data_IF_104629025222
#
_entry.id   IF_104629025222
#
_cell.length_a   1.000
_cell.length_b   1.000
_cell.length_c   1.000
_cell.angle_alpha   90.00
_cell.angle_beta   90.00
_cell.angle_gamma   90.00
#
_symmetry.space_group_name_H-M   'P 1'
#
loop_
_entity.id
_entity.type
_entity.pdbx_description
1 polymer ?
#
# COMPACT_ATOMS: atom_id res chain seq x y z
N UNK A 1 -54.94 -49.83 30.62
CA UNK A 1 -53.57 -49.36 30.68
C UNK A 1 -53.28 -48.89 29.18
N UNK A 2 -53.28 -47.58 28.59
CA UNK A 2 -53.05 -47.74 27.51
C UNK A 2 -52.04 -46.29 27.14
N UNK A 3 -50.92 -46.78 26.82
CA UNK A 3 -49.85 -45.32 27.37
C UNK A 3 -50.01 -44.65 25.94
N UNK A 4 -49.79 -42.85 26.62
CA UNK A 4 -49.76 -41.97 25.75
C UNK A 4 -48.10 -41.90 25.74
N UNK A 5 -48.01 -41.80 23.98
CA UNK A 5 -46.78 -41.43 23.58
C UNK A 5 -46.38 -40.37 23.01
N UNK A 6 -45.81 -39.27 23.54
CA UNK A 6 -45.57 -38.10 23.49
C UNK A 6 -44.47 -37.81 22.22
N UNK A 7 -44.28 -37.62 21.44
CA UNK A 7 -43.43 -37.39 20.18
C UNK A 7 -43.17 -36.09 20.64
N UNK A 8 -42.08 -35.52 21.02
CA UNK A 8 -41.12 -34.23 21.25
C UNK A 8 -40.52 -34.15 19.36
N UNK A 9 -40.79 -33.26 18.65
CA UNK A 9 -40.22 -33.08 17.41
C UNK A 9 -39.08 -32.02 17.82
N UNK A 10 -37.90 -32.23 18.05
CA UNK A 10 -36.73 -30.83 17.83
C UNK A 10 -36.76 -30.49 16.53
N UNK A 11 -37.44 -29.64 16.37
CA UNK A 11 -36.96 -28.24 14.86
C UNK A 11 -35.72 -28.08 15.23
N UNK A 12 -34.68 -28.49 14.89
CA UNK A 12 -33.02 -27.76 14.75
C UNK A 12 -33.16 -27.00 13.58
N UNK A 13 -34.05 -26.02 13.61
CA UNK A 13 -33.20 -24.71 12.72
C UNK A 13 -31.81 -24.45 12.70
N UNK A 14 -30.74 -25.26 12.12
CA UNK A 14 -29.88 -24.56 11.25
C UNK A 14 -30.07 -23.70 10.57
N UNK A 15 -29.41 -22.83 11.48
CA UNK A 15 -28.72 -21.36 10.86
C UNK A 15 -27.81 -22.03 9.83
N UNK A 16 -27.79 -22.23 8.62
CA UNK A 16 -26.94 -22.16 7.29
C UNK A 16 -27.09 -20.83 7.05
N UNK A 17 -26.22 -19.67 7.85
CA UNK A 17 -25.14 -18.81 7.51
C UNK A 17 -24.68 -19.23 6.33
N UNK A 18 -24.71 -18.49 5.03
CA UNK A 18 -23.90 -19.10 3.86
C UNK A 18 -22.71 -18.08 4.07
N UNK A 19 -21.53 -18.97 5.32
CA UNK A 19 -20.58 -18.14 5.48
C UNK A 19 -20.16 -18.17 3.69
N UNK A 20 -19.79 -16.87 3.01
CA UNK A 20 -18.86 -16.57 1.94
C UNK A 20 -17.54 -16.95 2.75
N UNK A 21 -16.67 -17.68 2.28
CA UNK A 21 -15.00 -17.38 3.03
C UNK A 21 -14.71 -16.05 2.41
N UNK A 22 -14.58 -14.87 3.38
CA UNK A 22 -14.20 -13.45 3.38
C UNK A 22 -12.80 -13.53 3.91
N UNK A 23 -12.30 -12.14 3.15
CA UNK A 23 -10.73 -11.88 3.83
C UNK A 23 -10.51 -11.30 5.07
N UNK A 24 -10.10 -11.60 6.16
CA UNK A 24 -9.76 -11.16 7.39
C UNK A 24 -10.08 -9.92 7.62
N UNK A 25 -10.84 -9.70 8.39
CA UNK A 25 -11.72 -8.24 8.04
C UNK A 25 -10.52 -7.15 9.06
N UNK A 26 -10.09 -7.65 9.99
CA UNK A 26 -9.10 -6.59 11.32
C UNK A 26 -7.86 -6.27 10.36
N UNK A 27 -7.57 -6.47 9.22
CA UNK A 27 -6.59 -6.03 8.94
C UNK A 27 -6.52 -4.66 7.56
N UNK A 28 -5.34 -4.44 7.58
CA UNK A 28 -5.21 -3.28 6.95
C UNK A 28 -6.15 -1.87 7.24
N UNK A 29 -6.26 -1.46 8.51
CA UNK A 29 -7.38 -0.64 9.27
C UNK A 29 -6.89 1.10 8.58
N UNK A 30 -5.47 0.87 8.79
CA UNK A 30 -5.01 2.33 7.53
C UNK A 30 -3.95 1.33 7.09
N UNK A 31 -3.04 2.04 5.57
CA UNK A 31 -2.75 1.86 4.45
C UNK A 31 -1.30 0.91 4.94
N UNK A 32 -0.95 -0.12 4.78
CA UNK A 32 -0.34 -0.53 4.74
C UNK A 32 1.43 -0.29 4.66
N UNK A 33 2.04 0.08 5.92
CA UNK A 33 3.79 0.50 6.13
C UNK A 33 4.63 -0.69 5.96
N UNK A 34 5.78 -0.41 4.99
CA UNK A 34 6.79 -1.76 5.22
C UNK A 34 8.05 -1.51 4.43
N UNK A 35 8.80 -2.28 3.62
CA UNK A 35 9.56 -2.82 2.95
C UNK A 35 9.59 -3.71 2.24
N UNK A 36 9.79 -3.76 1.37
CA UNK A 36 10.28 -4.96 0.12
C UNK A 36 11.68 -4.88 -0.83
N UNK A 37 12.22 -6.28 -1.01
CA UNK A 37 13.27 -6.52 -1.65
C UNK A 37 13.40 -6.58 -2.92
N UNK A 38 12.25 -6.09 -4.20
CA UNK A 38 12.02 -6.50 -4.97
C UNK A 38 13.21 -4.84 -6.15
N UNK A 39 13.03 -3.36 -5.76
CA UNK A 39 13.49 -2.84 -6.30
C UNK A 39 15.35 -2.75 -5.98
N UNK A 40 15.16 -2.69 -4.86
CA UNK A 40 17.09 -3.01 -4.58
C UNK A 40 17.69 -3.96 -4.92
N UNK A 41 17.09 -5.02 -4.83
CA UNK A 41 18.08 -6.46 -4.77
C UNK A 41 17.29 -7.49 -5.88
N UNK A 42 15.95 -7.73 -6.72
CA UNK A 42 15.63 -8.12 -7.75
C UNK A 42 16.15 -9.77 -7.01
N UNK A 43 16.32 -10.09 -7.39
CA UNK A 43 16.65 -11.94 -7.42
C UNK A 43 17.76 -12.13 -6.25
N UNK A 44 18.73 -11.24 -5.91
CA UNK A 44 20.08 -11.16 -5.48
C UNK A 44 19.55 -10.88 -3.63
N UNK A 45 18.94 -11.78 -3.47
CA UNK A 45 17.83 -11.86 -1.73
C UNK A 45 18.70 -13.24 -1.13
N UNK A 46 18.73 -12.87 0.02
CA UNK A 46 19.21 -14.60 1.05
C UNK A 46 18.77 -13.97 2.08
N UNK A 47 19.25 -15.30 2.85
CA UNK A 47 18.85 -14.83 4.54
C UNK A 47 19.58 -13.80 5.12
N UNK A 48 20.97 -13.68 5.52
CA UNK A 48 21.40 -12.70 5.86
C UNK A 48 21.27 -11.17 5.22
N UNK A 49 21.19 -11.12 4.13
CA UNK A 49 20.84 -9.82 3.60
C UNK A 49 19.11 -9.72 4.39
N UNK A 50 18.38 -10.86 4.27
CA UNK A 50 16.71 -9.91 4.92
C UNK A 50 17.27 -9.65 6.57
N UNK A 51 17.58 -10.57 7.51
CA UNK A 51 18.06 -10.64 8.72
C UNK A 51 18.70 -9.24 8.42
N UNK A 52 19.61 -8.52 7.85
CA UNK A 52 20.49 -7.21 8.12
C UNK A 52 19.42 -6.29 7.82
N UNK A 53 18.25 -6.43 6.88
CA UNK A 53 17.37 -5.04 6.97
C UNK A 53 16.43 -4.97 8.11
N UNK A 54 16.11 -6.32 8.45
CA UNK A 54 14.80 -6.73 9.66
C UNK A 54 15.35 -5.66 11.19
N UNK A 55 17.16 -5.82 10.91
CA UNK A 55 17.83 -5.25 12.15
C UNK A 55 17.70 -3.55 11.72
N UNK A 56 18.34 -3.18 11.05
CA UNK A 56 18.41 -1.88 10.37
C UNK A 56 16.69 -1.31 10.24
N UNK A 57 15.15 -2.26 9.71
CA UNK A 57 14.48 -1.49 10.06
C UNK A 57 13.86 -0.93 11.44
N UNK A 58 14.57 -1.64 12.64
CA UNK A 58 14.54 -1.25 14.10
C UNK A 58 15.54 -0.70 14.38
N UNK A 59 17.11 -0.58 14.03
CA UNK A 59 17.94 0.57 14.32
C UNK A 59 18.05 1.98 14.21
N UNK A 60 17.50 1.86 12.76
CA UNK A 60 16.92 3.02 12.06
C UNK A 60 15.43 3.79 12.60
N UNK A 61 15.18 2.84 13.48
CA UNK A 61 13.19 4.02 13.76
C UNK A 61 12.19 3.64 12.95
N UNK A 62 12.86 2.94 11.76
CA UNK A 62 11.69 2.92 10.49
C UNK A 62 10.57 1.92 11.46
N UNK A 63 10.73 0.98 11.83
CA UNK A 63 10.15 0.08 12.60
C UNK A 63 8.86 1.14 13.55
N UNK A 64 9.45 1.75 14.43
CA UNK A 64 8.57 2.75 15.29
C UNK A 64 8.14 3.78 14.30
N UNK A 65 8.26 4.76 13.22
CA UNK A 65 7.79 5.61 12.80
C UNK A 65 6.46 4.71 11.36
N UNK A 66 6.39 3.12 11.71
CA UNK A 66 4.97 2.64 11.45
C UNK A 66 5.46 1.30 10.02
N UNK A 67 6.79 1.60 9.75
CA UNK A 67 7.30 0.38 8.48
C UNK A 67 7.59 -0.52 9.34
N UNK A 68 6.55 -1.70 9.03
CA UNK A 68 6.36 -3.33 9.90
C UNK A 68 6.62 -4.15 9.41
N UNK A 69 5.67 -4.11 8.46
CA UNK A 69 5.79 -5.89 7.31
C UNK A 69 7.15 -5.47 6.16
N UNK A 70 8.16 -6.49 6.44
CA UNK A 70 9.17 -7.05 5.94
C UNK A 70 8.85 -7.69 5.07
N UNK A 71 8.69 -7.25 3.43
CA UNK A 71 8.57 -8.55 2.42
C UNK A 71 9.07 -8.75 1.68
N UNK A 72 8.99 -10.34 1.36
CA UNK A 72 9.88 -10.78 0.05
C UNK A 72 9.69 -11.13 -0.66
N UNK A 73 10.20 -10.51 -1.62
CA UNK A 73 9.71 -10.45 -3.15
C UNK A 73 10.20 -11.92 -4.09
N UNK A 74 9.91 -11.83 -5.28
CA UNK A 74 10.18 -12.74 -5.76
C UNK A 74 12.01 -13.35 -5.71
N UNK A 75 11.76 -14.80 -6.20
CA UNK A 75 13.40 -15.48 -6.25
C UNK A 75 13.87 -16.24 -4.47
N UNK A 76 12.88 -16.07 -4.04
CA UNK A 76 13.05 -16.73 -2.87
C UNK A 76 13.12 -18.39 -2.96
N UNK A 77 12.38 -18.87 -3.85
CA UNK A 77 11.52 -20.06 -3.89
C UNK A 77 12.45 -21.45 -4.14
N UNK A 78 12.77 -22.42 -3.78
CA UNK A 78 13.12 -23.78 -3.90
C UNK A 78 12.59 -24.34 -4.80
N UNK A 79 12.41 -26.01 -5.47
CA UNK A 79 11.67 -26.61 -6.20
C UNK A 79 10.65 -27.42 -4.68
N UNK A 80 9.46 -27.38 -5.34
CA UNK A 80 8.30 -28.31 -4.96
C UNK A 80 8.87 -29.40 -4.82
N UNK A 81 8.58 -30.28 -3.15
CA UNK A 81 8.70 -31.09 -2.99
C UNK A 81 8.13 -32.20 -3.40
N UNK A 82 8.49 -33.57 -3.27
CA UNK A 82 8.26 -34.66 -3.69
C UNK A 82 6.18 -34.79 -3.29
N UNK A 83 5.59 -34.25 -2.55
CA UNK A 83 4.15 -33.88 -2.31
C UNK A 83 3.40 -32.77 -2.60
N UNK A 84 4.35 -31.72 -3.15
CA UNK A 84 4.13 -30.71 -3.99
C UNK A 84 3.98 -29.36 -3.00
N UNK A 85 4.31 -29.36 -2.29
CA UNK A 85 4.55 -28.26 -0.91
C UNK A 85 5.92 -27.39 -1.98
N UNK A 86 5.37 -26.18 -1.91
CA UNK A 86 6.34 -24.91 -2.27
C UNK A 86 7.45 -25.15 -0.72
N UNK A 87 8.87 -25.10 -1.49
CA UNK A 87 9.87 -24.94 -0.19
C UNK A 87 10.86 -23.40 -0.84
N UNK A 88 11.67 -23.20 0.09
CA UNK A 88 12.03 -22.25 -0.01
C UNK A 88 13.99 -22.45 -0.74
N UNK A 89 14.73 -21.62 -1.26
CA UNK A 89 16.05 -22.08 -1.54
C UNK A 89 16.72 -22.49 -0.10
N UNK A 90 17.37 -23.83 -0.37
CA UNK A 90 18.22 -24.11 0.69
C UNK A 90 19.56 -23.33 0.64
N UNK A 91 20.37 -22.90 -0.39
CA UNK A 91 21.29 -21.85 -0.36
C UNK A 91 21.21 -20.80 -0.06
N UNK A 92 20.10 -19.78 -0.52
CA UNK A 92 19.49 -18.65 -0.26
C UNK A 92 19.12 -18.57 1.38
N UNK A 93 18.60 -19.74 1.70
CA UNK A 93 17.44 -19.84 2.97
C UNK A 93 17.71 -21.04 3.72
N UNK A 94 19.20 -21.34 4.45
CA UNK A 94 19.81 -22.42 4.78
C UNK A 94 18.84 -22.95 6.19
N UNK A 95 17.84 -21.79 6.67
CA UNK A 95 17.46 -22.11 7.95
C UNK A 95 16.07 -22.37 7.70
N UNK A 96 16.00 -22.14 6.70
CA UNK A 96 13.85 -21.96 6.11
C UNK A 96 13.36 -20.78 6.50
N UNK A 97 12.27 -20.74 5.73
CA UNK A 97 11.54 -19.32 5.88
C UNK A 97 10.97 -19.42 7.28
N UNK A 98 10.69 -20.30 7.91
CA UNK A 98 9.53 -19.93 9.44
C UNK A 98 10.68 -19.47 10.55
N UNK A 99 12.12 -20.04 10.52
CA UNK A 99 13.01 -19.54 11.10
C UNK A 99 13.38 -17.87 10.90
N UNK A 100 13.71 -17.41 9.94
CA UNK A 100 13.67 -16.38 9.23
C UNK A 100 12.34 -15.47 9.95
N UNK A 101 11.43 -15.99 9.68
CA UNK A 101 10.14 -15.51 10.31
C UNK A 101 10.11 -15.32 11.89
N UNK A 102 10.62 -16.33 12.18
CA UNK A 102 10.55 -15.90 14.02
C UNK A 102 11.40 -15.34 14.70
N UNK A 103 12.57 -15.00 14.07
CA UNK A 103 13.41 -13.75 13.81
C UNK A 103 12.90 -12.82 13.62
N UNK A 104 12.01 -12.40 12.41
CA UNK A 104 11.77 -11.01 12.26
C UNK A 104 11.25 -10.53 13.01
N UNK A 105 10.06 -11.68 13.56
CA UNK A 105 8.72 -11.71 14.60
C UNK A 105 9.40 -11.07 15.65
N UNK A 106 10.43 -12.05 16.54
CA UNK A 106 11.39 -11.07 17.45
C UNK A 106 11.81 -9.92 17.65
N UNK A 107 11.78 -9.19 16.66
CA UNK A 107 12.10 -7.83 15.79
C UNK A 107 11.24 -6.63 16.36
N UNK A 108 9.74 -7.04 16.52
CA UNK A 108 8.67 -6.86 16.50
C UNK A 108 7.93 -6.37 14.62
N UNK A 109 8.28 -6.94 14.17
CA UNK A 109 8.05 -6.78 12.89
C UNK A 109 6.81 -7.99 12.11
N UNK A 110 6.99 -7.58 10.84
CA UNK A 110 5.69 -8.76 10.14
C UNK A 110 6.47 -9.16 9.01
N UNK A 111 6.36 -10.54 8.54
CA UNK A 111 7.02 -11.19 7.62
C UNK A 111 6.02 -11.44 6.27
N UNK A 112 6.23 -10.51 4.91
CA UNK A 112 5.83 -10.94 3.59
C UNK A 112 6.09 -12.07 2.99
N UNK A 113 5.72 -12.35 2.14
CA UNK A 113 5.87 -13.61 1.19
C UNK A 113 5.58 -13.07 0.19
N UNK A 114 6.15 -13.69 -1.31
CA UNK A 114 5.23 -13.49 -2.67
C UNK A 114 5.30 -14.88 -3.13
N UNK A 115 4.04 -14.72 -4.14
CA UNK A 115 3.23 -16.00 -5.08
C UNK A 115 3.14 -15.04 -6.31
N UNK A 116 2.82 -16.34 -7.49
CA UNK A 116 1.78 -15.85 -8.30
C UNK A 116 0.52 -16.81 -8.54
N UNK A 117 -0.47 -15.98 -9.09
CA UNK A 117 -1.74 -16.78 -9.63
C UNK A 117 -1.76 -17.22 -10.60
N UNK A 118 -0.53 -17.29 -11.61
CA UNK A 118 -0.59 -18.06 -12.47
C UNK A 118 0.77 -19.29 -12.10
N UNK A 119 0.79 -20.02 -13.21
CA UNK A 119 1.91 -21.26 -13.21
C UNK A 119 3.61 -21.23 -13.05
N UNK A 120 4.38 -19.82 -13.20
CA UNK A 120 5.19 -19.34 -12.49
C UNK A 120 5.31 -18.00 -12.29
N UNK A 121 5.67 -17.65 -11.34
CA UNK A 121 6.01 -16.07 -10.90
C UNK A 121 6.46 -15.39 -12.37
N UNK A 122 6.33 -13.85 -12.46
CA UNK A 122 7.52 -13.32 -12.62
C UNK A 122 9.04 -13.61 -13.60
N UNK A 123 9.41 -13.64 -12.17
CA UNK A 123 10.95 -14.13 -12.66
C UNK A 123 11.17 -15.63 -12.81
N UNK A 124 10.14 -16.51 -13.27
CA UNK A 124 10.04 -18.00 -13.90
C UNK A 124 10.40 -19.01 -12.58
N UNK A 125 9.98 -18.83 -11.01
CA UNK A 125 9.77 -19.45 -9.98
C UNK A 125 8.83 -20.47 -10.05
N UNK A 126 8.59 -21.40 -8.88
CA UNK A 126 6.77 -21.77 -9.00
C UNK A 126 6.01 -20.65 -8.50
N UNK A 127 4.91 -20.60 -9.35
CA UNK A 127 3.49 -19.89 -8.89
C UNK A 127 2.67 -21.24 -8.13
N UNK A 128 1.58 -20.17 -7.51
CA UNK A 128 0.82 -21.26 -6.98
C UNK A 128 -0.77 -21.40 -7.57
N UNK A 129 -0.74 -21.23 -8.90
CA UNK A 129 -1.73 -21.78 -9.84
C UNK A 129 -1.98 -23.83 -9.89
N UNK A 130 -3.26 -23.91 -8.97
CA UNK A 130 -3.57 -25.25 -8.68
C UNK A 130 -2.63 -25.96 -7.57
N UNK A 131 -2.11 -24.84 -6.92
CA UNK A 131 -1.39 -25.22 -5.10
C UNK A 131 -1.85 -24.19 -4.14
N UNK A 132 -2.91 -23.94 -4.43
CA UNK A 132 -3.28 -22.74 -3.45
C UNK A 132 -3.37 -22.69 -2.39
N UNK A 133 -3.88 -23.81 -1.64
CA UNK A 133 -4.58 -24.37 -0.53
C UNK A 133 -3.29 -24.68 0.30
N UNK A 134 -2.20 -25.72 -0.67
CA UNK A 134 -1.52 -25.97 -0.05
C UNK A 134 -0.12 -25.26 0.30
N UNK A 135 -0.12 -24.27 -0.94
CA UNK A 135 1.14 -22.87 -0.03
C UNK A 135 0.65 -21.81 0.72
N UNK A 136 -0.86 -21.65 0.97
CA UNK A 136 -1.36 -20.85 1.91
C UNK A 136 -1.06 -22.08 3.12
N UNK A 137 -1.43 -22.47 3.54
CA UNK A 137 -1.03 -23.57 4.75
C UNK A 137 0.30 -23.69 4.87
N UNK A 138 1.26 -23.56 4.05
CA UNK A 138 3.20 -23.85 3.79
C UNK A 138 2.97 -22.35 4.26
N UNK A 139 2.58 -21.40 4.33
CA UNK A 139 2.50 -20.13 4.54
C UNK A 139 2.07 -19.73 6.04
N UNK A 140 1.41 -20.05 5.79
CA UNK A 140 0.69 -19.78 7.69
C UNK A 140 1.41 -20.98 8.82
N UNK A 141 2.06 -22.20 8.22
CA UNK A 141 3.05 -22.91 9.31
C UNK A 141 4.31 -21.99 9.51
N UNK A 142 4.53 -21.46 8.26
CA UNK A 142 6.12 -20.50 8.20
C UNK A 142 5.86 -19.19 9.41
N UNK A 143 4.20 -18.80 9.33
CA UNK A 143 4.09 -17.79 10.38
C UNK A 143 3.93 -16.45 9.45
N UNK A 144 3.78 -16.34 7.95
CA UNK A 144 3.83 -15.33 7.38
C UNK A 144 2.42 -14.80 7.39
N UNK A 145 2.63 -13.69 7.51
CA UNK A 145 1.88 -12.26 7.91
C UNK A 145 1.24 -11.14 6.58
N UNK A 146 1.78 -11.29 5.36
CA UNK A 146 1.67 -11.03 4.36
C UNK A 146 2.00 -11.60 3.32
N UNK A 147 0.59 -11.45 1.85
CA UNK A 147 1.13 -12.18 0.91
C UNK A 147 0.78 -11.74 -0.73
N UNK A 148 1.75 -10.73 -1.44
CA UNK A 148 1.97 -10.26 -2.51
C UNK A 148 1.55 -11.32 -3.37
N UNK A 149 0.55 -11.42 -4.42
CA UNK A 149 0.44 -12.38 -4.89
C UNK A 149 0.17 -11.30 -6.54
N UNK A 150 0.94 -12.01 -7.32
CA UNK A 150 1.42 -11.61 -8.90
C UNK A 150 0.18 -12.30 -9.67
N UNK A 151 0.17 -12.00 -11.44
CA UNK A 151 -0.41 -12.26 -12.09
C UNK A 151 0.33 -12.48 -13.67
N UNK A 152 1.90 -13.18 -13.41
CA UNK A 152 2.09 -13.43 -14.63
C UNK A 152 2.24 -15.15 -14.70
N UNK A 153 1.94 -15.59 -15.78
CA UNK A 153 1.86 -16.83 -16.38
C UNK A 153 0.27 -17.40 -16.37
N UNK A 154 -0.87 -16.26 -16.84
CA UNK A 154 -1.79 -16.75 -16.04
C UNK A 154 -2.80 -16.91 -17.13
N UNK A 155 -2.19 -17.48 -18.71
CA UNK A 155 -3.18 -17.70 -19.28
C UNK A 155 -4.83 -18.53 -19.36
N UNK A 156 -5.71 -17.79 -19.73
CA UNK A 156 -6.68 -18.63 -19.85
C UNK A 156 -7.37 -18.59 -18.16
N UNK A 157 -6.70 -18.09 -17.73
CA UNK A 157 -6.96 -17.89 -16.36
C UNK A 157 -7.82 -16.65 -15.85
N UNK A 158 -8.99 -16.48 -14.86
CA UNK A 158 -9.95 -15.61 -14.50
C UNK A 158 -9.53 -15.22 -13.65
N UNK A 159 -9.02 -13.54 -13.47
CA UNK A 159 -8.63 -12.84 -12.00
C UNK A 159 -9.90 -13.17 -10.62
N UNK A 160 -10.97 -12.87 -10.62
CA UNK A 160 -11.91 -13.21 -9.84
C UNK A 160 -11.96 -13.90 -8.96
N UNK A 161 -11.80 -15.40 -10.16
CA UNK A 161 -11.51 -16.63 -9.21
C UNK A 161 -10.16 -16.93 -8.87
N UNK A 162 -9.12 -16.63 -9.54
CA UNK A 162 -8.13 -17.02 -8.86
C UNK A 162 -7.92 -16.27 -7.99
N UNK A 163 -8.46 -14.97 -7.69
CA UNK A 163 -7.96 -14.25 -6.53
C UNK A 163 -8.52 -14.55 -5.16
N UNK A 164 -9.81 -15.19 -5.77
CA UNK A 164 -11.21 -15.79 -4.80
C UNK A 164 -10.47 -17.17 -4.41
N UNK A 165 -10.05 -17.76 -4.85
CA UNK A 165 -9.67 -19.30 -4.63
C UNK A 165 -8.33 -18.98 -3.70
N UNK A 166 -7.46 -18.05 -3.65
CA UNK A 166 -6.07 -17.59 -2.93
C UNK A 166 -6.71 -16.82 -1.62
N UNK A 167 -7.84 -16.17 -1.94
CA UNK A 167 -8.06 -15.75 -0.47
C UNK A 167 -9.22 -16.61 0.25
N UNK A 168 -9.38 -17.61 -0.14
CA UNK A 168 -10.36 -18.80 0.64
C UNK A 168 -8.86 -19.60 1.66
N UNK A 169 -8.28 -19.97 0.72
CA UNK A 169 -7.00 -20.91 0.60
C UNK A 169 -6.13 -20.12 2.34
N UNK A 170 -6.14 -19.14 1.99
CA UNK A 170 -5.75 -17.99 3.07
C UNK A 170 -6.44 -18.32 4.84
N UNK A 171 -8.00 -17.96 4.19
CA UNK A 171 -8.60 -17.99 5.41
C UNK A 171 -8.31 -19.44 5.81
N UNK A 172 -8.88 -20.74 4.80
CA UNK A 172 -8.45 -22.21 5.62
C UNK A 172 -7.82 -22.27 6.11
N UNK A 173 -6.24 -21.78 5.79
CA UNK A 173 -5.05 -22.16 6.27
C UNK A 173 -4.89 -21.32 8.09
N UNK A 174 -5.76 -20.85 8.55
CA UNK A 174 -6.18 -20.37 10.39
C UNK A 174 -5.34 -19.25 10.45
N UNK A 175 -4.65 -18.68 9.71
CA UNK A 175 -3.59 -17.80 10.18
C UNK A 175 -4.10 -15.76 9.82
N UNK A 176 -4.63 -15.16 10.27
CA UNK A 176 -4.38 -13.83 9.23
C UNK A 176 -2.88 -13.56 8.55
N UNK A 177 -3.53 -13.33 7.32
CA UNK A 177 -2.17 -12.88 5.97
C UNK A 177 -3.15 -11.75 5.69
N UNK A 178 -2.48 -10.46 5.31
CA UNK A 178 -3.12 -9.62 4.30
C UNK A 178 -2.70 -9.43 2.80
N UNK A 179 -3.75 -9.93 2.27
CA UNK A 179 -3.62 -10.66 1.17
C UNK A 179 -3.18 -9.36 -0.13
N UNK A 180 -2.49 -8.77 -0.77
CA UNK A 180 -1.89 -8.06 -1.36
C UNK A 180 -2.15 -8.50 -2.49
N UNK A 181 -2.81 -8.02 -3.59
CA UNK A 181 -3.11 -8.87 -4.94
C UNK A 181 -2.22 -7.50 -6.17
N UNK A 182 -1.47 -8.14 -7.09
CA UNK A 182 -0.82 -7.82 -7.97
C UNK A 182 -1.25 -8.20 -8.90
N UNK A 183 -2.42 -7.67 -10.33
CA UNK A 183 -2.68 -8.14 -11.62
C UNK A 183 -2.71 -6.73 -12.33
N UNK A 184 -1.82 -5.90 -11.69
CA UNK A 184 -1.95 -4.54 -11.98
C UNK A 184 -2.82 -3.25 -12.70
N UNK A 185 -4.31 -3.62 -12.37
CA UNK A 185 -5.16 -3.42 -12.41
C UNK A 185 -6.06 -3.73 -13.84
N UNK A 186 -5.70 -4.39 -14.16
CA UNK A 186 -6.19 -5.39 -16.18
C UNK A 186 -7.23 -5.25 -15.53
N UNK A 187 -7.93 -6.29 -14.90
CA UNK A 187 -9.07 -6.45 -14.61
C UNK A 187 -10.03 -5.32 -13.62
N UNK A 188 -9.54 -4.09 -13.74
CA UNK A 188 -10.64 -3.72 -12.91
C UNK A 188 -10.14 -3.36 -11.27
N UNK A 189 -9.47 -3.72 -10.82
CA UNK A 189 -10.03 -4.96 -9.25
C UNK A 189 -10.22 -4.27 -7.97
N UNK A 190 -10.56 -2.17 -8.25
CA UNK A 190 -11.40 -1.34 -7.59
C UNK A 190 -12.40 -1.72 -7.67
N UNK A 191 -13.46 -2.69 -8.36
CA UNK A 191 -14.65 -2.78 -8.65
C UNK A 191 -14.71 -4.29 -7.89
N UNK A 192 -14.04 -5.08 -7.69
CA UNK A 192 -14.25 -6.39 -7.12
C UNK A 192 -13.81 -6.72 -5.77
N UNK A 193 -12.46 -6.35 -5.91
CA UNK A 193 -11.32 -7.25 -4.77
C UNK A 193 -11.96 -6.38 -3.22
N UNK A 194 -12.53 -5.65 -2.97
CA UNK A 194 -12.70 -5.32 -2.06
C UNK A 194 -13.27 -6.30 -0.62
N UNK A 195 -13.79 -7.46 -1.21
CA UNK A 195 -14.21 -8.65 -0.41
C UNK A 195 -13.19 -9.41 -0.78
N UNK A 196 -12.25 -9.44 -1.39
CA UNK A 196 -10.62 -10.44 -1.64
C UNK A 196 -10.16 -10.09 -1.21
N UNK A 197 -8.77 -8.87 -1.60
CA UNK A 197 -7.69 -8.24 -1.12
C UNK A 197 -7.90 -7.45 -0.18
N UNK A 198 -6.89 -7.01 0.79
CA UNK A 198 -6.89 -5.84 1.82
C UNK A 198 -6.01 -4.62 0.39
N UNK A 199 -5.57 -4.99 -0.33
CA UNK A 199 -5.42 -3.56 -1.36
C UNK A 199 -4.86 -4.27 -2.73
N UNK A 200 -5.04 -3.44 -3.81
CA UNK A 200 -4.71 -3.91 -4.55
C UNK A 200 -4.03 -3.50 -5.84
N UNK A 201 -2.79 -3.52 -6.49
CA UNK A 201 -1.91 -2.49 -7.72
C UNK A 201 -3.36 -2.07 -8.64
N UNK A 202 -2.94 -1.02 -9.09
CA UNK A 202 -3.63 -0.47 -10.36
C UNK A 202 -3.15 0.19 -11.37
N UNK A 203 -2.00 0.03 -11.29
CA UNK A 203 -0.67 -0.16 -12.78
C UNK A 203 0.09 -0.87 -12.49
N UNK A 204 0.67 -0.62 -13.73
CA UNK A 204 1.56 -1.44 -14.14
C UNK A 204 3.15 -1.19 -13.09
N UNK A 205 4.15 -1.42 -13.14
CA UNK A 205 5.36 -1.48 -12.05
C UNK A 205 5.69 0.06 -12.15
N UNK A 206 6.25 0.94 -10.70
CA UNK A 206 6.79 2.07 -10.81
C UNK A 206 8.30 1.64 -11.19
N UNK A 207 8.94 2.68 -11.53
CA UNK A 207 10.48 2.43 -11.61
C UNK A 207 10.63 3.57 -11.07
N UNK A 208 12.21 4.09 -10.83
CA UNK A 208 13.02 5.06 -10.66
C UNK A 208 12.88 6.21 -11.45
N UNK A 209 11.96 6.73 -11.61
CA UNK A 209 11.89 8.22 -12.52
C UNK A 209 10.58 8.89 -12.31
N UNK A 210 10.64 10.35 -12.39
CA UNK A 210 9.83 11.20 -11.95
C UNK A 210 8.51 10.93 -13.06
N UNK A 211 9.19 11.37 -14.15
CA UNK A 211 7.94 11.58 -15.11
C UNK A 211 8.25 10.96 -16.32
N UNK A 212 8.09 9.54 -16.59
CA UNK A 212 8.55 9.12 -17.97
C UNK A 212 8.20 7.37 -17.40
N UNK A 213 8.33 6.89 -19.18
CA UNK A 213 7.84 5.41 -18.88
C UNK A 213 9.14 4.46 -19.67
N UNK A 214 8.93 3.50 -19.43
CA UNK A 214 10.36 2.45 -19.65
C UNK A 214 9.45 1.46 -20.31
N UNK A 215 9.79 1.05 -21.77
CA UNK A 215 9.09 0.18 -22.54
C UNK A 215 9.81 -1.07 -22.41
N UNK A 216 9.17 -1.66 -22.45
CA UNK A 216 9.41 -3.33 -22.42
C UNK A 216 8.47 -4.81 -23.29
N UNK A 217 9.60 -5.38 -23.92
CA UNK A 217 8.85 -6.43 -24.90
C UNK A 217 7.52 -6.85 -24.07
N UNK A 218 6.12 -6.54 -24.10
CA UNK A 218 4.97 -7.24 -23.81
C UNK A 218 4.83 -5.96 -22.42
N UNK A 219 5.31 -5.32 -21.88
CA UNK A 219 5.04 -4.53 -21.02
C UNK A 219 5.65 -3.04 -20.67
N UNK A 220 5.02 -2.61 -19.64
CA UNK A 220 6.12 -0.71 -19.17
C UNK A 220 6.02 -0.66 -17.81
N UNK A 221 6.63 -0.24 -17.72
CA UNK A 221 7.43 0.44 -16.42
C UNK A 221 6.70 2.18 -16.36
N UNK A 222 6.43 2.53 -15.31
CA UNK A 222 6.15 3.96 -15.25
C UNK A 222 6.94 4.93 -13.85
N UNK A 223 7.19 6.09 -14.42
CA UNK A 223 7.11 7.44 -12.93
C UNK A 223 6.64 7.48 -12.56
N UNK A 224 6.54 8.23 -11.58
CA UNK A 224 5.99 8.70 -10.36
C UNK A 224 4.68 9.60 -11.00
N UNK A 225 4.86 9.80 -11.70
CA UNK A 225 3.44 10.86 -12.14
C UNK A 225 2.33 10.10 -13.15
N UNK A 226 2.99 9.45 -14.13
CA UNK A 226 2.57 8.66 -14.92
C UNK A 226 1.49 7.53 -14.03
N UNK A 227 1.92 7.17 -12.72
CA UNK A 227 1.40 6.32 -11.98
C UNK A 227 0.08 7.30 -11.21
N UNK A 228 0.60 8.47 -10.77
CA UNK A 228 -0.21 9.29 -9.87
C UNK A 228 -1.55 9.76 -11.07
N UNK A 229 -1.36 9.88 -12.01
CA UNK A 229 -2.20 10.00 -13.06
C UNK A 229 -3.76 9.28 -13.71
N UNK A 230 -3.22 8.11 -13.13
CA UNK A 230 -3.64 6.37 -13.55
C UNK A 230 -4.53 6.32 -12.08
N UNK A 231 -4.34 7.21 -11.08
CA UNK A 231 -5.30 6.95 -9.46
C UNK A 231 -6.52 8.09 -10.12
N UNK A 232 -6.85 8.73 -11.20
CA UNK A 232 -8.31 9.71 -11.67
C UNK A 232 -9.19 8.81 -11.19
N UNK A 233 -10.44 9.34 -10.47
CA UNK A 233 -11.29 8.06 -10.03
C UNK A 233 -11.37 7.03 -9.54
N UNK A 234 -10.32 6.80 -8.91
CA UNK A 234 -9.98 5.63 -8.32
C UNK A 234 -10.51 5.63 -6.33
N UNK A 235 -10.41 6.85 -6.24
CA UNK A 235 -10.76 6.66 -4.40
C UNK A 235 -11.73 6.65 -4.22
N UNK A 236 -13.07 6.70 -4.56
CA UNK A 236 -14.11 6.02 -4.25
C UNK A 236 -14.17 4.47 -4.19
N UNK A 237 -13.01 4.16 -4.14
CA UNK A 237 -13.02 2.52 -4.00
C UNK A 237 -11.86 1.75 -2.89
N UNK A 238 -11.25 3.08 -2.31
CA UNK A 238 -10.49 2.73 -1.26
C UNK A 238 -10.67 3.36 -0.19
N UNK A 239 -10.26 2.73 1.25
CA UNK A 239 -11.05 3.01 1.96
C UNK A 239 -10.62 2.01 3.50
N UNK A 240 -10.57 2.21 4.97
CA UNK A 240 -10.16 1.36 6.07
C UNK A 240 -10.56 0.00 5.46
N UNK A 241 -9.40 -1.16 5.30
CA UNK A 241 -9.32 -2.32 5.11
C UNK A 241 -9.21 -2.71 3.88
N UNK A 242 -9.01 -1.85 3.05
CA UNK A 242 -9.03 -2.42 1.02
C UNK A 242 -8.81 -1.05 0.30
N UNK A 243 -7.16 -1.28 0.12
CA UNK A 243 -6.45 0.32 -0.82
C UNK A 243 -5.95 0.18 -1.75
N UNK A 244 -6.47 0.89 -3.02
CA UNK A 244 -5.61 1.32 -4.28
C UNK A 244 -3.84 1.25 -4.00
N UNK A 245 -3.42 0.47 -4.66
CA UNK A 245 -1.63 0.08 -4.59
C UNK A 245 -1.08 0.89 -5.38
N UNK A 246 -0.70 2.02 -5.98
CA UNK A 246 -0.11 2.90 -7.13
C UNK A 246 1.38 2.00 -6.73
N UNK A 247 1.97 1.33 -6.51
CA UNK A 247 3.24 0.80 -5.91
C UNK A 247 4.17 0.95 -5.09
N UNK A 248 5.06 0.41 -5.29
CA UNK A 248 6.62 0.67 -3.89
C UNK A 248 6.74 2.05 -4.23
N UNK A 249 7.60 2.72 -3.38
CA UNK A 249 8.29 3.77 -3.27
C UNK A 249 9.46 3.62 -3.54
N UNK A 250 9.82 4.86 -4.58
CA UNK A 250 11.36 4.83 -4.81
C UNK A 250 12.69 5.34 -4.25
N UNK A 251 11.64 6.16 -3.34
CA UNK A 251 12.57 7.23 -2.74
C UNK A 251 13.91 6.89 -1.73
N UNK A 252 15.15 7.30 -2.38
CA UNK A 252 16.10 6.88 -1.84
C UNK A 252 16.88 5.75 -3.20
N UNK A 253 16.51 5.65 -4.26
CA UNK A 253 16.88 4.95 -5.23
C UNK A 253 17.66 5.94 -6.42
N UNK A 254 17.57 7.46 -6.12
CA UNK A 254 18.33 8.14 -6.82
C UNK A 254 17.96 9.17 -7.00
N UNK A 255 16.82 9.17 -7.20
CA UNK A 255 15.89 10.77 -8.00
C UNK A 255 16.42 11.65 -6.88
N UNK A 256 16.15 13.23 -7.58
CA UNK A 256 16.38 14.18 -6.94
C UNK A 256 15.41 14.73 -5.33
N UNK A 257 16.26 15.00 -4.08
CA UNK A 257 15.21 15.00 -3.04
C UNK A 257 13.74 15.91 -3.24
N UNK A 258 13.87 17.03 -4.23
CA UNK A 258 12.08 17.16 -4.50
C UNK A 258 11.86 16.25 -4.82
N UNK A 259 12.14 15.91 -5.56
CA UNK A 259 11.06 14.76 -6.72
C UNK A 259 10.89 13.15 -5.59
N UNK A 260 11.67 13.02 -4.71
CA UNK A 260 11.48 12.17 -3.46
C UNK A 260 10.78 12.85 -2.52
N UNK A 261 10.65 13.75 -2.34
CA UNK A 261 9.72 14.58 -0.91
C UNK A 261 8.40 14.48 -2.10
N UNK A 262 8.42 14.88 -3.31
CA UNK A 262 6.63 15.05 -3.86
C UNK A 262 6.38 13.51 -3.96
N UNK A 263 6.64 12.16 -4.37
CA UNK A 263 6.28 10.98 -4.74
C UNK A 263 5.70 10.95 -3.33
N UNK A 264 6.78 10.84 -2.44
CA UNK A 264 6.60 10.51 -0.64
C UNK A 264 5.01 11.45 -0.18
N UNK A 265 4.92 12.22 -1.05
CA UNK A 265 3.75 12.89 -0.44
C UNK A 265 2.76 12.71 -0.73
N UNK A 266 2.47 12.91 -2.02
CA UNK A 266 1.51 12.40 -2.89
C UNK A 266 1.21 10.82 -2.33
N UNK A 267 1.99 9.90 -2.51
CA UNK A 267 1.70 8.50 -1.97
C UNK A 267 0.10 8.15 -0.86
N UNK A 268 1.22 9.51 0.66
CA UNK A 268 0.38 9.86 1.60
C UNK A 268 -0.67 10.42 1.06
N UNK A 269 -0.73 11.66 0.39
CA UNK A 269 -2.17 12.11 -0.13
C UNK A 269 -2.95 10.74 -0.51
N UNK A 270 -2.69 10.28 -1.35
CA UNK A 270 -3.41 9.14 -1.93
C UNK A 270 -3.75 8.04 -1.20
N UNK A 271 -3.55 7.64 0.29
CA UNK A 271 -3.79 6.93 1.09
C UNK A 271 -3.30 5.26 1.00
N UNK A 272 -2.14 5.53 0.00
CA UNK A 272 -1.24 4.71 -0.30
C UNK A 272 -0.58 3.54 0.64
N UNK A 273 -0.19 2.05 0.10
CA UNK A 273 0.36 1.40 0.73
C UNK A 273 2.42 2.19 0.81
N UNK A 274 2.66 2.40 1.97
CA UNK A 274 4.10 3.04 1.91
C UNK A 274 5.05 1.64 1.99
N UNK A 275 5.40 1.35 1.05
CA UNK A 275 6.21 -0.04 1.07
C UNK A 275 7.54 0.35 0.27
N UNK A 276 8.64 0.53 1.11
CA UNK A 276 9.83 1.26 0.67
C UNK A 276 10.66 0.11 -0.24
N UNK A 277 11.03 0.90 -1.54
CA UNK A 277 11.88 -0.09 -2.47
C UNK A 277 13.29 0.16 -2.43
N UNK A 278 13.86 0.88 -1.35
CA UNK A 278 15.35 0.73 -1.15
C UNK A 278 15.78 0.17 -0.45
N UNK A 279 17.82 0.91 -0.73
CA UNK A 279 18.52 0.09 0.66
C UNK A 279 18.69 0.96 1.64
N UNK A 280 17.60 0.21 2.84
CA UNK A 280 17.63 1.07 4.16
C UNK A 280 19.12 1.10 4.81
N UNK A 281 19.54 0.31 4.40
CA UNK A 281 20.56 -0.26 5.12
C UNK A 281 21.95 1.42 5.48
N UNK A 282 21.56 1.79 3.99
CA UNK A 282 22.89 2.94 3.77
C UNK A 282 21.64 4.13 2.93
N UNK A 283 20.67 4.67 3.99
CA UNK A 283 19.81 5.83 3.22
C UNK A 283 21.13 7.26 3.89
N UNK A 284 20.95 7.79 3.10
CA UNK A 284 20.85 9.40 3.14
C UNK A 284 20.40 10.26 4.38
N UNK A 285 20.46 10.91 4.98
CA UNK A 285 20.29 11.85 5.56
C UNK A 285 18.33 12.47 5.24
N UNK A 286 18.32 12.95 4.32
CA UNK A 286 17.77 13.56 3.66
C UNK A 286 16.35 12.55 3.17
N UNK A 287 16.80 11.30 2.92
CA UNK A 287 16.04 10.24 2.75
C UNK A 287 14.99 9.96 3.99
N UNK A 288 15.80 9.69 4.73
CA UNK A 288 15.44 9.28 6.40
C UNK A 288 14.50 10.31 6.55
N UNK A 289 15.15 11.80 6.37
CA UNK A 289 13.80 12.96 6.80
C UNK A 289 12.72 13.01 6.01
N UNK A 290 12.44 12.46 4.61
CA UNK A 290 11.88 12.27 4.00
C UNK A 290 10.31 10.83 4.57
N UNK A 291 11.14 9.93 4.41
CA UNK A 291 10.30 8.65 4.53
C UNK A 291 9.89 8.47 6.00
N UNK A 292 10.76 9.20 7.36
CA UNK A 292 10.47 8.74 8.71
C UNK A 292 9.75 10.40 9.26
N UNK A 293 9.00 11.46 8.31
CA UNK A 293 8.29 12.50 7.85
C UNK A 293 7.14 11.96 9.08
N UNK A 294 6.94 11.92 10.70
CA UNK A 294 5.27 11.98 11.50
C UNK A 294 4.66 12.68 10.99
N UNK A 295 4.61 13.72 10.35
CA UNK A 295 3.83 14.40 10.42
C UNK A 295 3.17 14.34 8.94
N UNK A 296 3.57 14.20 7.98
CA UNK A 296 3.52 13.22 6.69
C UNK A 296 3.48 12.00 6.44
N UNK A 297 3.31 10.97 7.79
CA UNK A 297 2.90 9.52 7.94
C UNK A 297 1.66 9.78 8.12
N UNK A 298 1.25 10.78 9.14
CA UNK A 298 -0.05 10.86 10.08
C UNK A 298 -0.87 11.41 8.95
N UNK A 299 -0.31 12.08 7.56
CA UNK A 299 -1.81 12.45 6.54
C UNK A 299 -2.03 10.84 6.01
N UNK A 300 -1.00 9.86 5.77
CA UNK A 300 -1.51 8.84 5.16
C UNK A 300 -2.01 7.62 6.08
N UNK A 301 -1.87 7.54 7.10
CA UNK A 301 -2.47 6.93 8.27
C UNK A 301 -3.83 7.92 9.33
N UNK A 302 -4.35 8.44 8.43
CA UNK A 302 -5.61 9.21 8.69
C UNK A 302 -6.69 8.36 9.13
N UNK A 303 -7.42 8.03 9.81
CA UNK A 303 -8.43 7.24 10.24
C UNK A 303 -9.82 7.23 9.59
N UNK A 304 -9.84 8.32 8.87
CA UNK A 304 -10.75 8.97 8.05
C UNK A 304 -10.72 7.51 6.80
N UNK A 305 -9.30 7.81 6.12
CA UNK A 305 -8.66 6.95 5.31
C UNK A 305 -9.28 6.92 4.10
N UNK A 306 -9.56 8.38 3.92
CA UNK A 306 -10.18 8.76 2.43
C UNK A 306 -9.19 9.54 1.41
N UNK A 307 -8.78 8.58 0.22
CA UNK A 307 -7.69 9.21 -0.69
C UNK A 307 -7.96 10.65 -1.27
N UNK A 308 -6.84 11.55 -1.55
CA UNK A 308 -7.18 12.28 -1.64
C UNK A 308 -7.49 12.96 -3.45
N UNK A 309 -8.03 14.20 -3.01
CA UNK A 309 -8.72 14.70 -4.45
C UNK A 309 -8.32 16.00 -5.33
N UNK A 310 -7.86 15.79 -6.13
CA UNK A 310 -7.45 16.78 -7.08
C UNK A 310 -8.41 17.38 -7.17
N UNK A 311 -8.50 19.13 -7.23
CA UNK A 311 -9.40 20.07 -6.96
C UNK A 311 -9.20 20.64 -8.25
N UNK A 312 -7.84 21.06 -8.66
CA UNK A 312 -7.85 22.18 -9.76
C UNK A 312 -6.08 21.50 -10.26
N UNK A 313 -6.08 21.65 -11.84
CA UNK A 313 -4.63 21.92 -12.19
C UNK A 313 -4.45 22.66 -13.11
N UNK A 314 -3.49 23.46 -12.74
CA UNK A 314 -3.35 24.89 -13.81
C UNK A 314 -1.52 25.05 -14.09
N UNK A 315 -1.22 24.76 -15.64
CA UNK A 315 0.16 25.21 -16.21
C UNK A 315 1.52 24.30 -15.29
N UNK A 316 0.68 22.97 -14.90
CA UNK A 316 1.42 22.24 -14.49
C UNK A 316 1.61 22.25 -12.93
N UNK A 317 1.23 23.30 -12.11
CA UNK A 317 0.80 23.03 -10.59
C UNK A 317 -0.21 22.33 -10.37
N UNK A 318 -0.65 21.37 -9.67
CA UNK A 318 -1.87 20.94 -9.78
C UNK A 318 -2.12 21.19 -7.54
N UNK A 319 -3.48 21.19 -7.57
CA UNK A 319 -4.06 21.85 -5.97
C UNK A 319 -4.87 20.52 -5.24
N UNK A 320 -4.30 19.51 -4.19
CA UNK A 320 -4.48 18.60 -3.60
C UNK A 320 -5.30 18.87 -2.27
N UNK A 321 -6.77 18.38 -2.00
CA UNK A 321 -7.06 18.30 -0.83
C UNK A 321 -7.06 16.68 -0.41
N UNK A 322 -6.99 16.45 1.24
CA UNK A 322 -7.59 15.15 1.70
C UNK A 322 -8.09 15.67 3.00
N UNK A 323 -9.29 14.81 3.31
CA UNK A 323 -10.14 15.28 4.19
C UNK A 323 -9.37 14.15 5.32
N UNK A 324 -9.41 14.86 6.91
CA UNK A 324 -8.69 14.10 8.17
C UNK A 324 -9.40 13.82 8.82
N UNK A 325 -9.52 12.75 10.17
CA UNK A 325 -10.02 12.94 10.92
C UNK A 325 -10.52 13.94 11.71
N UNK A 326 -11.37 14.53 12.57
CA UNK A 326 -11.19 15.65 13.45
C UNK A 326 -11.84 16.93 12.78
N UNK A 327 -12.15 17.21 11.27
CA UNK A 327 -11.96 18.35 10.76
C UNK A 327 -11.03 18.59 9.94
N UNK A 328 -9.98 18.61 10.34
CA UNK A 328 -8.58 19.11 9.42
C UNK A 328 -8.96 18.82 8.18
N UNK A 329 -8.23 18.66 6.94
CA UNK A 329 -7.65 18.92 6.12
C UNK A 329 -6.50 18.92 5.75
N UNK A 330 -5.26 18.18 4.97
CA UNK A 330 -4.79 18.24 4.10
C UNK A 330 -4.59 18.91 3.07
N UNK A 331 -3.58 19.72 2.75
CA UNK A 331 -3.69 20.71 1.11
C UNK A 331 -2.06 20.22 0.52
N UNK A 332 -2.14 19.94 -0.21
CA UNK A 332 -0.43 19.67 -1.14
C UNK A 332 -1.12 20.33 -2.53
N UNK A 333 0.08 21.34 -2.88
CA UNK A 333 0.98 21.89 -4.00
C UNK A 333 1.67 21.33 -4.66
N UNK A 334 1.62 20.53 -5.75
CA UNK A 334 2.56 20.21 -6.74
C UNK A 334 2.84 20.44 -7.93
N UNK A 335 3.95 20.84 -7.86
CA UNK A 335 4.72 21.26 -9.01
C UNK A 335 5.47 20.23 -9.83
N UNK A 336 5.05 20.21 -11.26
CA UNK A 336 5.39 19.20 -11.79
C UNK A 336 5.91 18.77 -12.69
N UNK A 337 6.37 20.81 -13.02
CA UNK A 337 7.31 21.34 -13.94
C UNK A 337 8.47 21.59 -13.33
N UNK A 338 9.50 21.69 -14.26
CA UNK A 338 10.92 21.24 -14.33
C UNK A 338 11.73 22.69 -14.10
N UNK A 339 10.42 23.69 -13.40
CA UNK A 339 10.64 25.54 -13.36
C UNK A 339 10.04 25.57 -11.43
N UNK A 340 10.57 26.47 -11.13
CA UNK A 340 9.39 27.10 -9.55
C UNK A 340 8.40 27.27 -9.90
N UNK A 341 7.72 27.43 -9.73
CA UNK A 341 5.76 28.31 -10.06
C UNK A 341 6.07 29.20 -8.69
N UNK A 342 5.41 30.44 -8.87
CA UNK A 342 4.90 31.28 -8.02
C UNK A 342 2.94 30.77 -7.84
N UNK A 343 2.26 31.12 -6.92
CA UNK A 343 1.55 30.74 -6.59
C UNK A 343 0.46 31.63 -5.73
N UNK A 344 -0.72 32.33 -5.89
CA UNK A 344 -1.49 32.90 -4.71
C UNK A 344 -2.43 32.26 -4.14
N UNK A 345 -2.40 31.33 -3.32
CA UNK A 345 -3.63 30.62 -2.70
C UNK A 345 -4.95 31.66 -2.39
N UNK A 346 -5.68 31.87 -2.29
CA UNK A 346 -6.73 31.80 -3.05
C UNK A 346 -7.79 30.90 -2.23
N UNK A 347 -7.89 31.07 -0.50
CA UNK A 347 -8.99 29.70 0.21
C UNK A 347 -10.08 29.85 -0.41
N UNK A 348 -10.61 31.14 -0.69
CA UNK A 348 -12.32 31.36 -0.90
C UNK A 348 -12.82 30.59 -2.24
N UNK A 349 -11.68 30.42 -3.58
CA UNK A 349 -11.53 29.72 -4.16
C UNK A 349 -12.32 28.00 -3.94
N UNK A 350 -11.82 27.58 -3.03
CA UNK A 350 -11.59 26.35 -2.91
C UNK A 350 -12.69 25.20 -1.66
N UNK A 351 -13.92 26.18 -2.17
CA UNK A 351 -15.32 26.03 -1.28
C UNK A 351 -16.35 24.93 -2.23
N UNK A 352 -15.83 23.55 -1.64
CA UNK A 352 -16.80 22.65 -2.39
C UNK A 352 -17.41 21.10 -0.88
N UNK A 353 -17.51 20.58 -1.97
CA UNK A 353 -18.43 19.13 -1.32
C UNK A 353 -17.95 18.47 -1.74
N UNK A 354 -17.08 17.63 -0.45
CA UNK A 354 -16.48 15.75 -1.02
C UNK A 354 -17.07 15.00 -0.99
N UNK A 355 -17.93 14.26 -2.72
CA UNK A 355 -19.11 13.19 -1.80
C UNK A 355 -18.81 11.96 -1.44
N UNK A 356 -16.48 11.82 -1.68
CA UNK A 356 -16.63 10.68 -0.47
C UNK A 356 -16.98 11.03 0.97
N UNK A 357 -16.61 11.80 1.77
CA UNK A 357 -16.18 11.79 2.67
C UNK A 357 -17.29 12.86 3.34
N UNK A 358 -18.34 13.10 2.46
CA UNK A 358 -19.60 13.97 2.76
C UNK A 358 -19.24 15.30 3.61
N UNK A 359 -17.96 15.50 3.44
CA UNK A 359 -17.32 16.84 4.04
C UNK A 359 -17.25 17.61 3.13
N UNK A 360 -17.16 19.36 3.35
CA UNK A 360 -17.41 20.21 2.50
C UNK A 360 -16.22 21.08 3.41
N UNK A 361 -15.49 21.71 2.35
CA UNK A 361 -14.42 23.37 3.19
C UNK A 361 -15.61 24.24 2.66
N UNK A 362 -15.40 25.12 3.75
CA UNK A 362 -15.91 26.70 3.54
C UNK A 362 -15.33 27.34 4.44
N UNK A 363 -14.07 28.13 3.88
CA UNK A 363 -13.19 28.97 3.92
C UNK A 363 -13.68 30.49 4.86
N UNK A 364 -15.43 31.01 4.10
CA UNK A 364 -15.64 32.00 4.46
C UNK A 364 -16.15 31.96 6.40
N UNK A 365 -16.43 30.64 6.43
CA UNK A 365 -17.15 30.52 7.42
C UNK A 365 -15.46 29.90 8.78
N UNK A 366 -15.18 29.10 8.28
CA UNK A 366 -14.05 28.63 9.07
C UNK A 366 -12.94 28.76 8.77
N UNK A 367 -12.18 29.10 9.99
CA UNK A 367 -10.67 29.48 9.49
C UNK A 367 -9.91 28.07 10.02
N UNK A 368 -8.77 28.13 9.50
CA UNK A 368 -8.31 26.77 9.65
C UNK A 368 -6.39 27.76 10.08
N UNK A 369 -5.58 26.97 10.95
CA UNK A 369 -4.55 27.04 10.97
C UNK A 369 -3.77 26.45 10.26
N UNK A 370 -2.76 27.10 9.30
CA UNK A 370 -1.69 26.22 8.01
C UNK A 370 -0.42 26.35 9.11
N UNK A 371 -0.28 24.75 8.79
CA UNK A 371 1.24 24.16 9.22
C UNK A 371 1.29 23.35 8.01
N UNK A 372 2.81 24.02 7.66
CA UNK A 372 3.99 23.35 6.99
C UNK A 372 4.26 22.27 7.32
N UNK A 373 3.81 20.71 6.76
CA UNK A 373 4.63 20.08 6.91
C UNK A 373 5.84 18.97 6.95
N UNK A 374 6.64 19.74 5.73
CA UNK A 374 8.12 19.44 5.72
C UNK A 374 8.98 20.35 6.45
N UNK A 375 8.30 21.55 6.40
CA UNK A 375 9.71 23.08 7.61
C UNK A 375 9.06 22.75 8.75
N UNK A 376 7.79 22.22 9.42
CA UNK A 376 7.37 21.95 10.70
C UNK A 376 6.74 23.94 11.04
N UNK A 377 6.71 24.52 10.27
CA UNK A 377 6.42 25.65 10.60
C UNK A 377 5.02 26.15 10.13
N UNK A 378 4.36 26.65 11.15
CA UNK A 378 3.29 27.64 10.96
C UNK A 378 3.34 28.95 10.11
N UNK A 379 2.41 29.03 9.43
CA UNK A 379 2.40 29.95 7.96
C UNK A 379 1.22 30.42 8.47
N UNK A 380 0.78 30.96 9.08
CA UNK A 380 -0.49 31.83 9.21
C UNK A 380 -2.12 31.25 9.56
N UNK A 381 -2.98 31.51 8.73
CA UNK A 381 -4.40 31.19 9.02
C UNK A 381 -4.97 31.36 7.64
N UNK A 382 -5.94 30.78 7.26
CA UNK A 382 -6.58 30.83 5.58
C UNK A 382 -7.67 32.13 5.50
N UNK A 383 -7.22 32.97 6.67
CA UNK A 383 -8.36 34.24 6.86
C UNK A 383 -7.67 35.29 5.67
N UNK A 384 -6.24 35.34 5.33
CA UNK A 384 -5.67 35.56 4.52
C UNK A 384 -5.31 34.94 3.03
N UNK A 385 -5.36 35.63 1.86
CA UNK A 385 -4.62 35.14 0.90
C UNK A 385 -3.16 34.30 1.42
N UNK A 386 -2.53 33.39 0.77
CA UNK A 386 -1.11 33.15 0.70
C UNK A 386 -0.08 33.12 -0.50
N UNK A 387 0.76 34.00 -0.75
CA UNK A 387 1.87 34.15 -1.65
C UNK A 387 2.88 32.99 -1.79
N UNK A 388 3.22 31.85 -2.33
CA UNK A 388 4.10 31.15 -1.96
C UNK A 388 5.05 30.56 -3.31
N UNK A 389 6.25 30.12 -3.55
CA UNK A 389 7.18 29.79 -4.25
C UNK A 389 6.63 28.37 -4.16
N UNK A 390 6.67 27.59 -5.29
CA UNK A 390 6.45 26.07 -5.38
C UNK A 390 8.02 25.25 -6.09
N UNK A 391 9.00 24.72 -5.99
CA UNK A 391 10.20 24.37 -6.87
C UNK A 391 9.77 23.60 -7.60
N UNK A 392 10.43 23.55 -8.92
CA UNK A 392 10.41 22.50 -9.95
C UNK A 392 10.42 21.30 -9.33
N UNK A 393 9.14 20.31 -9.51
CA UNK A 393 9.04 18.58 -9.37
C UNK A 393 9.06 18.60 -7.89
N UNK A 394 8.28 19.68 -7.00
CA UNK A 394 8.38 19.44 -5.50
C UNK A 394 7.18 19.80 -5.11
N UNK A 395 6.84 19.44 -4.23
CA UNK A 395 5.35 19.96 -3.22
C UNK A 395 5.59 20.93 -1.97
N UNK A 396 4.55 21.71 -1.62
CA UNK A 396 3.86 22.18 -0.36
C UNK A 396 2.87 21.57 -0.02
N UNK A 397 3.13 20.85 0.98
CA UNK A 397 2.11 19.92 2.31
C UNK A 397 2.11 20.28 3.74
N UNK A 398 0.88 21.41 3.65
CA UNK A 398 -0.13 21.83 4.47
C UNK A 398 -0.91 20.89 4.92
N UNK A 399 -1.21 21.00 7.06
CA UNK A 399 -2.43 20.63 7.46
C UNK A 399 -3.25 21.71 7.90
N UNK A 400 -3.79 21.66 7.71
CA UNK A 400 -5.39 22.74 7.78
C UNK A 400 -6.16 22.31 9.14
N UNK A 401 -5.64 22.99 10.30
CA UNK A 401 -5.96 22.56 11.33
C UNK A 401 -7.36 23.49 12.00
N UNK A 402 -8.46 23.58 11.98
CA UNK A 402 -9.43 24.07 12.58
C UNK A 402 -9.07 25.62 13.69
N UNK A 403 -8.99 26.44 13.64
CA UNK A 403 -8.71 27.36 14.14
C UNK A 403 -9.45 27.49 15.84
N UNK A 404 -8.91 27.30 16.69
CA UNK A 404 -9.46 27.36 18.06
C UNK A 404 -10.29 28.45 18.22
#
# INVERSE_FOLDING_TARGET
MKKYFLLFSLFCFSCLSSVKAQKYEELAKTPPMGWNSWNKFACDINEEIIRGVADKMVESGLRDAGYVYLNLDDCWHGKRDSLGFITADPVKFPSGIKDLADYIHSKGLKIGIYSDAGRQTCGGRPGSLGHEYQDALTYAKWGIDYLKYDWCNTEDVNPIGAYNLMRDALRAAGRPILFSMCEWGNSKPWTWAKDTGHMWRTTGDIFNCFDCVDEHPGWKAFGVLQILDMQEGLRKYAGPGHWNDPDMLEVGNGQKVNQDRAHFSMWCMLAAPLILGNDIRNMSDETKAIIMNKDVIAIDQDTLGVQGLKVASQDGLEVWFKPLAGGDWAFCLLNRSNVDKEYEINWQKFNFDDEVSKRSTNFYNTTYVIKNLWTKKIEGSTKKDKKVSVPAQDVLLYRLSIAK
#
